data_IF_319411929042
#
_entry.id   IF_319411929042
#
_cell.length_a   1.000
_cell.length_b   1.000
_cell.length_c   1.000
_cell.angle_alpha   90.00
_cell.angle_beta   90.00
_cell.angle_gamma   90.00
#
_symmetry.space_group_name_H-M   'P 1'
#
loop_
_entity.id
_entity.type
_entity.pdbx_description
1 polymer ?
#
# COMPACT_ATOMS: atom_id res chain seq x y z
N UNK A 1 9.77 -16.38 34.96
CA UNK A 1 10.19 -17.64 35.11
C UNK A 1 8.94 -18.51 34.55
N UNK A 2 9.81 -18.56 32.70
CA UNK A 2 9.43 -19.45 32.23
C UNK A 2 7.92 -19.84 31.02
N UNK A 3 7.93 -18.46 30.37
CA UNK A 3 6.79 -18.57 29.52
C UNK A 3 6.76 -19.06 27.75
N UNK A 4 7.70 -20.74 28.08
CA UNK A 4 7.95 -21.39 27.20
C UNK A 4 7.08 -22.94 27.77
N UNK A 5 6.12 -23.48 26.60
CA UNK A 5 6.01 -25.04 27.00
C UNK A 5 6.96 -25.82 27.53
N UNK A 6 7.12 -26.73 28.06
CA UNK A 6 8.39 -27.82 28.39
C UNK A 6 9.08 -28.19 26.96
N UNK A 7 8.91 -28.00 25.52
CA UNK A 7 9.13 -27.94 24.54
C UNK A 7 9.81 -26.73 23.66
N UNK A 8 9.68 -25.86 24.04
CA UNK A 8 10.61 -24.32 23.94
C UNK A 8 8.97 -23.35 22.75
N UNK A 9 7.93 -24.04 22.75
CA UNK A 9 6.93 -23.38 21.62
C UNK A 9 6.08 -22.46 22.09
N UNK A 10 5.70 -21.80 21.48
CA UNK A 10 4.47 -20.90 21.75
C UNK A 10 3.14 -21.52 22.20
N UNK A 11 2.59 -20.71 23.41
CA UNK A 11 1.72 -21.06 23.85
C UNK A 11 0.42 -20.72 23.22
N UNK A 12 -0.41 -20.59 22.19
CA UNK A 12 -1.49 -19.99 21.70
C UNK A 12 -2.86 -19.73 22.70
N UNK A 13 -2.42 -20.42 24.32
CA UNK A 13 -3.80 -20.00 24.94
C UNK A 13 -2.94 -19.40 26.09
N UNK A 14 -2.09 -18.86 26.15
CA UNK A 14 -1.82 -17.84 27.27
C UNK A 14 -1.99 -16.48 27.03
N UNK A 15 -2.84 -16.51 27.97
CA UNK A 15 -4.28 -15.80 28.06
C UNK A 15 -3.30 -13.83 29.06
N UNK A 16 -1.66 -14.14 28.70
CA UNK A 16 -1.22 -13.25 29.87
C UNK A 16 -0.51 -12.10 28.86
N UNK A 17 -0.49 -11.88 27.68
CA UNK A 17 -0.03 -10.88 26.42
C UNK A 17 -0.98 -10.08 25.91
N UNK A 18 -1.87 -10.19 27.49
CA UNK A 18 -3.29 -9.02 26.54
C UNK A 18 -2.96 -7.67 26.76
N UNK A 19 -1.39 -7.01 26.89
CA UNK A 19 -1.07 -5.82 26.67
C UNK A 19 0.20 -5.03 26.33
N UNK A 20 0.50 -6.08 25.22
CA UNK A 20 1.95 -5.23 24.47
C UNK A 20 1.30 -4.88 22.89
N UNK A 21 1.25 -4.28 22.23
CA UNK A 21 0.93 -4.18 20.69
C UNK A 21 2.60 -4.97 20.54
N UNK A 22 1.94 -5.95 19.94
CA UNK A 22 3.08 -6.70 19.33
C UNK A 22 2.99 -6.49 17.81
N UNK A 23 3.81 -5.01 17.63
CA UNK A 23 3.97 -4.61 16.24
C UNK A 23 5.25 -6.32 16.15
N UNK A 24 5.29 -6.49 15.15
CA UNK A 24 6.06 -7.50 15.08
C UNK A 24 7.26 -7.19 14.56
N UNK A 25 8.17 -7.69 15.49
CA UNK A 25 9.56 -7.35 15.26
C UNK A 25 9.87 -8.21 14.17
N UNK A 26 9.43 -7.65 13.21
CA UNK A 26 10.07 -7.96 11.86
C UNK A 26 11.39 -9.21 11.49
N UNK A 27 11.58 -9.91 12.17
CA UNK A 27 12.81 -11.08 12.39
C UNK A 27 12.93 -11.16 10.74
N UNK A 28 14.26 -10.66 10.65
CA UNK A 28 14.72 -11.13 9.44
C UNK A 28 14.45 -12.43 8.90
N UNK A 29 13.78 -12.34 7.57
CA UNK A 29 13.51 -13.74 6.90
C UNK A 29 13.43 -13.61 5.17
N UNK A 30 14.01 -14.66 4.68
CA UNK A 30 13.94 -15.22 2.89
C UNK A 30 12.60 -14.63 2.76
N UNK A 31 11.82 -13.90 2.42
CA UNK A 31 11.05 -13.26 1.11
C UNK A 31 10.22 -12.29 1.83
N UNK A 32 11.00 -11.35 2.52
CA UNK A 32 10.48 -10.42 3.36
C UNK A 32 10.68 -9.13 2.96
N UNK A 33 11.01 -9.15 1.36
CA UNK A 33 11.24 -7.57 0.52
C UNK A 33 12.37 -6.94 1.04
N UNK A 34 13.57 -7.36 1.83
CA UNK A 34 15.20 -6.54 2.15
C UNK A 34 15.79 -8.23 2.36
N UNK A 35 16.63 -7.65 1.99
CA UNK A 35 18.62 -8.29 1.73
C UNK A 35 19.24 -8.42 3.01
N UNK A 36 18.37 -8.78 4.14
CA UNK A 36 18.83 -8.56 5.41
C UNK A 36 19.63 -9.26 6.67
N UNK A 37 19.31 -10.56 6.03
CA UNK A 37 20.21 -11.73 6.52
C UNK A 37 21.77 -12.06 6.18
N UNK A 38 22.67 -12.85 6.95
CA UNK A 38 23.77 -13.11 6.77
C UNK A 38 23.92 -13.99 5.55
N UNK A 39 22.88 -14.68 5.05
CA UNK A 39 23.44 -16.00 4.20
C UNK A 39 22.59 -15.65 3.41
N UNK A 40 21.26 -14.34 2.78
CA UNK A 40 21.00 -13.76 2.04
C UNK A 40 21.40 -13.44 0.50
N UNK A 41 21.24 -13.99 -0.31
CA UNK A 41 22.17 -13.69 -1.54
C UNK A 41 21.12 -12.11 -2.66
N UNK A 42 19.88 -12.52 -2.21
CA UNK A 42 18.37 -11.73 -2.65
C UNK A 42 17.65 -12.34 -1.84
N UNK A 43 16.29 -11.68 -2.40
CA UNK A 43 14.80 -11.03 -1.64
C UNK A 43 14.21 -10.60 -2.87
N UNK A 44 13.22 -11.60 -3.21
CA UNK A 44 12.10 -11.17 -3.91
C UNK A 44 10.21 -10.85 -3.70
N UNK A 45 10.30 -10.98 -2.21
CA UNK A 45 9.31 -10.51 -1.74
C UNK A 45 8.45 -11.93 -1.11
N UNK A 46 8.96 -13.01 -1.39
CA UNK A 46 8.39 -14.26 -1.54
C UNK A 46 9.16 -15.62 -1.13
N UNK A 47 8.45 -16.71 -1.28
CA UNK A 47 9.32 -18.26 -0.96
C UNK A 47 8.97 -19.19 -2.43
N UNK A 48 8.50 -18.41 -3.14
CA UNK A 48 8.31 -19.69 -4.43
C UNK A 48 9.94 -19.66 -4.95
N UNK A 49 10.16 -20.53 -5.91
CA UNK A 49 11.70 -20.74 -6.62
C UNK A 49 11.10 -20.12 -8.33
N UNK A 50 11.96 -19.80 -9.00
CA UNK A 50 11.71 -19.77 -10.40
C UNK A 50 11.09 -18.08 -10.33
N UNK A 51 11.29 -17.51 -9.90
CA UNK A 51 10.70 -15.65 -9.94
C UNK A 51 11.90 -14.77 -9.56
N UNK A 52 13.03 -15.40 -9.56
CA UNK A 52 14.36 -14.49 -9.67
C UNK A 52 15.24 -14.55 -8.21
N UNK A 53 14.62 -14.89 -7.13
CA UNK A 53 15.40 -15.72 -5.86
C UNK A 53 15.00 -17.10 -5.05
N UNK A 54 15.28 -18.09 -5.04
CA UNK A 54 15.37 -19.25 -4.55
C UNK A 54 14.53 -19.32 -3.10
N UNK A 55 13.85 -20.17 -2.65
CA UNK A 55 12.96 -20.00 -1.36
C UNK A 55 14.40 -20.20 0.05
N UNK A 56 15.43 -20.78 -0.64
CA UNK A 56 16.72 -20.58 0.44
C UNK A 56 17.64 -19.41 0.35
N UNK A 57 16.77 -18.34 -0.39
CA UNK A 57 17.52 -16.34 -0.54
C UNK A 57 18.96 -17.24 -1.52
N UNK A 58 18.75 -17.82 -2.55
CA UNK A 58 20.02 -18.06 -3.43
C UNK A 58 19.65 -17.01 -4.79
N UNK A 59 20.41 -16.82 -5.76
CA UNK A 59 20.28 -16.12 -7.08
C UNK A 59 19.97 -17.03 -8.37
N UNK A 60 18.84 -16.99 -8.42
CA UNK A 60 18.81 -18.38 -9.86
C UNK A 60 19.15 -17.55 -11.23
N UNK A 61 20.04 -18.78 -11.54
CA UNK A 61 20.22 -18.92 -12.99
C UNK A 61 19.80 -18.10 -14.08
N UNK A 62 19.62 -16.80 -14.69
CA UNK A 62 18.91 -15.95 -15.99
C UNK A 62 19.04 -17.00 -17.04
N UNK A 63 18.26 -17.15 -17.80
CA UNK A 63 18.09 -17.51 -19.31
C UNK A 63 19.14 -16.44 -19.99
N UNK A 64 19.62 -17.47 -21.22
CA UNK A 64 20.80 -16.81 -22.04
C UNK A 64 20.33 -15.11 -22.64
N UNK A 65 21.23 -14.61 -22.27
CA UNK A 65 20.14 -13.03 -23.04
C UNK A 65 19.21 -12.01 -21.99
N UNK A 66 18.96 -12.72 -20.96
CA UNK A 66 18.24 -11.80 -20.13
C UNK A 66 18.77 -10.61 -19.68
N UNK A 67 17.73 -9.67 -19.87
CA UNK A 67 18.36 -7.91 -19.56
C UNK A 67 19.46 -7.41 -20.71
N UNK A 68 19.09 -7.65 -22.23
CA UNK A 68 19.57 -7.12 -23.43
C UNK A 68 18.98 -6.11 -23.76
N UNK A 69 17.63 -6.03 -23.08
CA UNK A 69 16.51 -5.30 -23.95
C UNK A 69 15.71 -5.69 -24.85
N UNK A 70 15.80 -7.21 -25.43
CA UNK A 70 14.93 -7.84 -26.54
C UNK A 70 14.93 -8.65 -25.78
N UNK A 71 13.27 -8.93 -26.27
CA UNK A 71 12.45 -10.43 -25.45
C UNK A 71 12.58 -11.28 -26.53
N UNK A 72 13.28 -12.59 -25.94
CA UNK A 72 13.89 -13.40 -26.52
C UNK A 72 12.78 -15.09 -26.35
N UNK A 73 12.97 -16.07 -26.34
CA UNK A 73 12.16 -16.75 -26.55
C UNK A 73 11.75 -18.05 -25.46
N UNK A 74 12.92 -17.54 -24.35
CA UNK A 74 12.65 -18.32 -22.81
C UNK A 74 12.52 -17.46 -22.11
N UNK A 75 12.32 -16.31 -22.16
CA UNK A 75 11.80 -14.69 -21.50
C UNK A 75 10.05 -14.46 -21.22
N UNK A 76 9.96 -14.06 -20.37
CA UNK A 76 8.79 -13.61 -20.13
C UNK A 76 8.43 -12.24 -20.29
N UNK A 77 9.72 -11.42 -20.09
CA UNK A 77 10.12 -10.19 -19.55
C UNK A 77 11.33 -9.88 -19.81
N UNK A 78 11.66 -8.59 -20.79
CA UNK A 78 13.15 -8.02 -20.61
C UNK A 78 12.73 -6.30 -20.22
N UNK A 79 13.57 -5.84 -19.37
CA UNK A 79 13.58 -4.52 -19.14
C UNK A 79 14.75 -3.82 -19.50
N UNK A 80 15.90 -4.12 -19.90
CA UNK A 80 17.09 -4.11 -20.30
C UNK A 80 18.04 -3.87 -19.34
N UNK A 81 17.98 -4.76 -18.28
CA UNK A 81 18.73 -4.86 -17.35
C UNK A 81 18.26 -6.66 -16.17
N UNK A 82 19.27 -6.40 -14.89
CA UNK A 82 18.70 -7.76 -13.96
C UNK A 82 18.78 -7.41 -13.08
N UNK A 83 18.20 -6.21 -12.20
CA UNK A 83 18.08 -5.42 -11.25
C UNK A 83 16.50 -6.08 -11.34
N UNK A 84 16.12 -6.89 -10.13
CA UNK A 84 14.63 -7.17 -9.18
C UNK A 84 14.58 -5.83 -8.56
N UNK A 85 12.54 -5.87 -8.70
CA UNK A 85 11.69 -5.00 -8.46
C UNK A 85 11.58 -3.74 -9.21
N UNK A 86 11.95 -3.91 -10.89
CA UNK A 86 11.84 -3.07 -11.47
C UNK A 86 11.02 -3.14 -13.20
N UNK A 87 9.93 -4.34 -12.56
CA UNK A 87 9.01 -5.18 -13.56
C UNK A 87 9.76 -6.16 -14.22
N UNK A 88 10.41 -6.30 -14.41
CA UNK A 88 11.01 -8.00 -15.22
C UNK A 88 12.65 -8.28 -13.77
N UNK A 89 12.45 -9.94 -13.64
CA UNK A 89 13.16 -9.82 -12.64
C UNK A 89 14.59 -10.62 -13.11
N UNK A 90 15.34 -10.55 -12.39
CA UNK A 90 16.61 -10.88 -13.04
C UNK A 90 16.78 -12.63 -14.10
N UNK A 91 16.27 -13.07 -13.77
CA UNK A 91 15.79 -14.51 -14.78
C UNK A 91 14.90 -14.13 -15.52
N UNK A 92 14.13 -12.80 -16.13
CA UNK A 92 13.64 -12.77 -16.70
C UNK A 92 11.89 -13.68 -17.06
N UNK A 93 11.52 -13.11 -15.75
CA UNK A 93 10.31 -13.81 -15.28
C UNK A 93 9.13 -12.56 -15.02
N UNK A 94 8.25 -12.29 -15.44
CA UNK A 94 7.00 -11.05 -15.11
C UNK A 94 7.10 -10.66 -13.24
N UNK A 95 7.72 -9.85 -12.48
CA UNK A 95 7.26 -9.44 -11.17
C UNK A 95 6.29 -9.44 -10.93
N UNK A 96 5.88 -9.67 -10.08
CA UNK A 96 4.51 -8.93 -9.31
C UNK A 96 5.06 -7.12 -9.50
N UNK A 97 3.38 -6.34 -9.72
CA UNK A 97 3.83 -5.08 -9.12
C UNK A 97 4.45 -4.77 -8.02
N UNK A 98 5.05 -3.75 -7.70
CA UNK A 98 5.52 -3.32 -6.29
C UNK A 98 4.51 -3.18 -5.55
N UNK A 99 4.15 -3.76 -4.51
CA UNK A 99 3.12 -3.29 -3.10
C UNK A 99 2.62 -2.42 -3.48
N UNK A 100 1.40 -2.37 -4.08
CA UNK A 100 0.67 -0.93 -4.31
C UNK A 100 0.60 -0.38 -3.03
N UNK A 101 1.07 0.63 -2.58
CA UNK A 101 0.94 1.40 -1.36
C UNK A 101 -0.42 0.90 -0.63
N UNK A 102 -0.95 0.54 0.43
CA UNK A 102 -2.30 0.01 0.78
C UNK A 102 -3.10 1.47 0.91
N UNK A 103 -3.91 1.59 0.09
CA UNK A 103 -4.82 2.57 0.20
C UNK A 103 -5.88 2.06 1.13
N UNK A 104 -6.25 3.11 2.24
CA UNK A 104 -7.19 3.06 3.07
C UNK A 104 -6.13 2.52 4.38
N UNK A 105 -5.16 1.97 4.59
CA UNK A 105 -4.46 2.13 5.62
C UNK A 105 -3.97 2.75 6.70
N UNK A 106 -4.05 4.08 6.50
CA UNK A 106 -4.04 5.46 7.42
C UNK A 106 -2.22 5.70 7.12
N UNK A 107 -1.66 5.61 6.00
CA UNK A 107 0.25 5.84 6.28
C UNK A 107 0.15 6.72 4.43
N UNK A 108 0.18 6.89 4.21
CA UNK A 108 0.30 8.25 2.80
C UNK A 108 1.42 7.60 1.99
N UNK A 109 2.09 6.28 1.32
CA UNK A 109 3.03 5.84 0.44
C UNK A 109 3.07 5.83 -0.63
N UNK A 110 4.56 5.40 -1.17
CA UNK A 110 4.01 5.81 -2.65
C UNK A 110 3.82 6.72 -3.50
N UNK A 111 2.98 6.09 -4.84
CA UNK A 111 2.48 7.19 -5.52
C UNK A 111 1.20 7.80 -5.12
N UNK A 112 0.56 7.26 -4.20
CA UNK A 112 -0.79 7.48 -3.55
C UNK A 112 -1.23 9.13 -3.15
N UNK A 113 -2.25 9.74 -4.35
CA UNK A 113 -2.64 10.86 -3.61
C UNK A 113 -3.27 11.69 -2.56
N UNK A 114 -3.65 10.73 -1.78
CA UNK A 114 -4.32 10.88 -0.49
C UNK A 114 -4.29 9.52 0.54
N UNK A 115 -4.48 9.17 1.64
CA UNK A 115 -4.84 8.06 2.43
C UNK A 115 -5.89 8.80 3.76
N UNK A 116 -6.92 8.01 3.95
CA UNK A 116 -7.92 8.24 4.48
C UNK A 116 -8.02 7.51 5.87
N UNK A 117 -7.49 6.51 5.66
CA UNK A 117 -7.42 5.20 6.40
C UNK A 117 -8.85 4.10 6.25
N UNK A 118 -9.26 4.03 5.05
CA UNK A 118 -10.27 3.17 4.46
C UNK A 118 -10.20 3.10 3.28
N UNK A 119 -11.27 2.01 2.51
CA UNK A 119 -11.24 2.09 0.85
C UNK A 119 -12.56 2.45 0.52
N UNK A 120 -13.71 2.94 1.50
CA UNK A 120 -14.65 3.68 0.97
C UNK A 120 -14.65 5.15 0.12
N UNK A 121 -15.19 4.81 -1.01
CA UNK A 121 -15.35 5.98 -1.53
C UNK A 121 -16.48 6.96 -1.16
N UNK A 122 -15.76 8.62 -1.30
CA UNK A 122 -16.57 9.54 -0.95
C UNK A 122 -16.12 10.05 -0.02
N UNK A 123 -15.27 9.85 0.74
CA UNK A 123 -15.08 10.39 2.30
C UNK A 123 -13.81 11.30 2.33
N UNK A 124 -12.95 11.27 0.81
CA UNK A 124 -12.07 12.12 0.71
C UNK A 124 -10.75 11.65 -0.13
N UNK A 125 -10.44 10.42 0.28
CA UNK A 125 -9.58 9.58 -0.68
C UNK A 125 -10.32 8.49 -1.70
N UNK A 126 -10.06 8.47 -2.65
CA UNK A 126 -10.90 7.28 -3.51
C UNK A 126 -10.03 5.51 -2.90
N UNK A 127 -10.86 4.52 -3.67
CA UNK A 127 -9.97 3.09 -3.25
C UNK A 127 -9.34 2.77 -3.82
N UNK A 128 -9.14 3.66 -4.87
CA UNK A 128 -7.69 4.10 -6.10
C UNK A 128 -6.53 4.78 -5.67
N UNK A 129 -6.83 5.45 -4.51
CA UNK A 129 -5.74 6.29 -3.98
C UNK A 129 -6.12 7.92 -4.82
N UNK A 130 -6.63 7.93 -5.36
CA UNK A 130 -6.66 9.33 -6.10
C UNK A 130 -7.78 10.13 -4.85
N UNK A 131 -7.14 11.84 -4.96
CA UNK A 131 -7.92 12.55 -3.99
C UNK A 131 -9.05 13.16 -4.66
N UNK A 132 -10.62 12.65 -3.70
CA UNK A 132 -11.63 12.90 -3.97
C UNK A 132 -11.69 14.07 -3.43
N UNK A 133 -11.88 15.37 -4.38
CA UNK A 133 -12.10 16.68 -4.23
C UNK A 133 -13.44 17.01 -5.03
N UNK A 134 -14.57 17.44 -3.89
CA UNK A 134 -14.57 17.01 -2.32
C UNK A 134 -15.42 15.75 -1.97
N UNK A 135 -15.64 15.61 -1.04
CA UNK A 135 -16.46 14.26 -0.40
C UNK A 135 -18.13 14.53 -0.82
N UNK A 136 -18.22 13.47 -1.34
CA UNK A 136 -19.31 13.33 -1.93
C UNK A 136 -20.77 12.50 -0.51
N UNK A 137 -21.86 13.27 -0.16
CA UNK A 137 -22.25 14.54 -0.57
C UNK A 137 -21.73 15.69 -0.04
N UNK A 138 -21.45 16.96 -0.52
CA UNK A 138 -20.84 18.41 -0.38
C UNK A 138 -21.45 18.60 1.18
N UNK A 139 -20.62 19.15 2.08
CA UNK A 139 -21.10 19.13 3.82
C UNK A 139 -21.22 20.66 4.03
N UNK A 140 -22.45 21.34 3.95
CA UNK A 140 -23.07 22.43 4.15
C UNK A 140 -22.42 22.92 5.82
N UNK A 141 -21.46 23.56 5.92
CA UNK A 141 -21.14 24.26 7.62
C UNK A 141 -19.37 23.98 8.03
N UNK A 142 -19.06 23.52 7.27
CA UNK A 142 -17.82 23.19 7.28
C UNK A 142 -16.27 24.39 7.17
N UNK A 143 -16.81 25.75 6.57
CA UNK A 143 -15.66 26.26 6.73
C UNK A 143 -15.50 26.74 5.14
N UNK A 144 -15.88 25.87 3.98
CA UNK A 144 -15.08 25.76 2.65
C UNK A 144 -16.52 25.68 1.87
N UNK A 145 -16.23 26.38 0.78
CA UNK A 145 -17.18 26.09 -0.70
C UNK A 145 -16.99 24.89 -1.47
N UNK A 146 -17.50 24.09 -1.50
CA UNK A 146 -17.47 22.57 -2.36
C UNK A 146 -17.86 22.70 -3.92
N UNK A 147 -17.80 22.19 -4.28
CA UNK A 147 -17.99 21.90 -6.16
C UNK A 147 -19.68 21.30 -6.20
N UNK A 148 -20.67 22.42 -5.86
CA UNK A 148 -22.23 22.17 -5.70
C UNK A 148 -23.02 22.72 -4.86
N UNK A 149 -21.83 23.62 -3.94
CA UNK A 149 -22.35 24.46 -2.92
C UNK A 149 -22.54 25.94 -3.51
N UNK A 150 -23.69 26.86 -3.56
CA UNK A 150 -23.18 28.16 -3.38
C UNK A 150 -23.03 28.78 -2.40
N UNK A 151 -23.07 28.07 -1.12
CA UNK A 151 -22.40 28.75 0.23
C UNK A 151 -22.51 27.72 1.42
N UNK A 152 -21.54 27.55 2.06
CA UNK A 152 -21.30 26.73 3.54
C UNK A 152 -21.96 27.11 4.72
N UNK A 153 -22.23 28.51 4.82
CA UNK A 153 -22.64 28.65 6.74
C UNK A 153 -22.95 30.41 6.54
N UNK A 154 -22.49 31.21 5.90
CA UNK A 154 -22.43 32.80 6.11
C UNK A 154 -23.53 33.40 5.85
N UNK A 155 -24.24 33.68 6.84
CA UNK A 155 -25.29 34.46 6.48
C UNK A 155 -24.83 36.08 6.49
N UNK A 156 -25.86 36.51 5.13
CA UNK A 156 -25.80 37.92 5.19
C UNK A 156 -26.99 38.87 5.21
N UNK A 157 -26.76 40.02 5.59
CA UNK A 157 -28.32 40.62 5.87
C UNK A 157 -28.86 40.78 4.42
N UNK A 158 -29.02 39.88 3.09
CA UNK A 158 -29.90 40.26 2.66
C UNK A 158 -29.86 37.92 2.33
N UNK A 159 -28.93 37.29 2.57
CA UNK A 159 -29.28 35.96 1.79
C UNK A 159 -28.43 35.01 3.07
N UNK A 160 -29.12 34.00 3.02
CA UNK A 160 -29.10 32.40 4.01
C UNK A 160 -28.58 31.62 3.38
N UNK A 161 -27.80 30.83 3.79
CA UNK A 161 -27.31 29.50 3.17
C UNK A 161 -28.41 28.23 4.39
N UNK A 162 -29.46 27.84 3.31
CA UNK A 162 -29.47 26.08 3.64
C UNK A 162 -29.21 25.05 2.99
N UNK A 163 -29.04 23.91 3.38
CA UNK A 163 -28.84 23.22 2.37
C UNK A 163 -27.35 23.30 1.21
N UNK A 164 -26.80 24.20 1.52
CA UNK A 164 -25.23 24.49 0.58
C UNK A 164 -26.20 25.34 -0.23
N UNK A 165 -27.55 26.10 -0.28
CA UNK A 165 -27.76 27.39 -1.47
C UNK A 165 -28.22 28.54 -0.88
N UNK A 166 -28.15 29.62 -1.53
CA UNK A 166 -28.08 30.96 -0.98
C UNK A 166 -29.62 31.43 -1.30
N UNK A 167 -29.97 31.43 -0.31
CA UNK A 167 -31.60 31.96 -0.58
C UNK A 167 -31.85 33.41 -0.16
N UNK A 168 -31.81 33.96 -1.08
CA UNK A 168 -32.39 35.84 -0.83
C UNK A 168 -33.66 35.48 0.13
N UNK A 169 -33.47 36.45 0.93
CA UNK A 169 -34.12 36.94 1.88
C UNK A 169 -35.07 38.40 1.99
N UNK A 170 -36.10 38.35 1.41
CA UNK A 170 -37.04 39.68 1.40
C UNK A 170 -37.40 40.03 2.41
N UNK A 171 -37.18 41.53 2.98
CA UNK A 171 -37.07 41.60 3.88
C UNK A 171 -38.59 42.75 3.87
#
# INVERSE_FOLDING_TARGET
MDDYNENGGFDPNDSKTDNFRVIAEDEPYCGDGEVNEENEECDDGNNDDGDGCSADCLDEPAPPDCGDGDLDGDEECDDGNNTNGDGCSAICTEEPPPPVPCCGDGDKEGDEECDDGNNDDGDGCSSDCELECPPDPPVCGNGIIEIGEECDGNVTLLHICIDCLLISVSI
#
